data_IF_445913727960
#
_entry.id   IF_445913727960
#
_cell.length_a   1.000
_cell.length_b   1.000
_cell.length_c   1.000
_cell.angle_alpha   90.00
_cell.angle_beta   90.00
_cell.angle_gamma   90.00
#
_symmetry.space_group_name_H-M   'P 1'
#
loop_
_entity.id
_entity.type
_entity.pdbx_description
1 polymer ?
#
# COMPACT_ATOMS: atom_id res chain seq x y z
N UNK A 1 3.91 -1.47 11.31
CA UNK A 1 3.14 -0.38 11.67
C UNK A 1 2.00 0.02 11.58
N UNK A 2 1.27 0.78 12.50
CA UNK A 2 -0.56 1.09 12.50
C UNK A 2 -0.20 2.64 12.18
N UNK A 3 -1.11 2.93 11.36
CA UNK A 3 -1.02 4.22 11.94
C UNK A 3 -2.69 4.79 11.80
N UNK A 4 -3.36 5.79 12.24
CA UNK A 4 -4.18 6.49 12.53
C UNK A 4 -4.88 8.11 12.30
N UNK A 5 -5.19 8.42 11.08
CA UNK A 5 -5.58 9.65 10.80
C UNK A 5 -6.94 10.50 11.55
N UNK A 6 -6.78 11.11 12.35
CA UNK A 6 -8.23 12.02 12.55
C UNK A 6 -8.48 13.34 11.79
N UNK A 7 -9.41 13.57 11.19
CA UNK A 7 -9.92 14.60 10.55
C UNK A 7 -11.04 15.54 11.57
N UNK A 8 -10.74 16.45 12.29
CA UNK A 8 -12.00 16.90 12.72
C UNK A 8 -12.92 18.03 12.32
N UNK A 9 -12.25 18.32 10.84
CA UNK A 9 -13.46 18.78 10.31
C UNK A 9 -14.32 17.80 9.27
N UNK A 10 -14.50 16.77 9.27
CA UNK A 10 -14.85 15.54 9.19
C UNK A 10 -16.07 15.63 10.06
N UNK A 11 -15.72 15.49 11.64
CA UNK A 11 -16.54 15.42 12.11
C UNK A 11 -17.66 15.82 12.33
N UNK A 12 -18.42 16.21 11.60
CA UNK A 12 -19.84 16.07 11.10
C UNK A 12 -20.42 15.44 10.00
N UNK A 13 -19.21 14.87 9.01
CA UNK A 13 -19.66 14.10 8.11
C UNK A 13 -19.28 12.29 7.93
N UNK A 14 -19.33 12.14 6.71
CA UNK A 14 -19.23 10.35 7.20
C UNK A 14 -17.61 10.23 6.96
N UNK A 15 -17.67 9.55 8.62
CA UNK A 15 -16.26 8.44 8.95
C UNK A 15 -14.73 9.90 8.99
N UNK A 16 -14.89 10.25 10.33
CA UNK A 16 -13.69 11.48 11.08
C UNK A 16 -12.32 10.24 11.11
N UNK A 17 -12.60 9.44 11.02
CA UNK A 17 -11.41 8.22 11.33
C UNK A 17 -10.76 7.62 10.47
N UNK A 18 -10.07 7.43 9.67
CA UNK A 18 -8.67 6.88 8.64
C UNK A 18 -7.83 6.03 9.72
N UNK A 19 -8.03 4.61 9.75
CA UNK A 19 -7.40 3.62 10.66
C UNK A 19 -6.41 2.72 8.85
N UNK A 20 -5.18 2.64 9.12
CA UNK A 20 -4.52 2.13 8.20
C UNK A 20 -3.20 1.49 8.79
N UNK A 21 -3.34 -0.24 8.60
CA UNK A 21 -2.03 -1.31 9.03
C UNK A 21 -1.67 -1.48 7.77
N UNK A 22 -0.09 -1.24 7.94
CA UNK A 22 0.68 -1.24 7.14
C UNK A 22 1.94 -2.31 7.80
N UNK A 23 2.03 -3.16 7.21
CA UNK A 23 3.03 -3.74 7.25
C UNK A 23 4.67 -4.16 6.65
N UNK A 24 5.71 -4.32 6.91
CA UNK A 24 6.65 -4.55 5.89
C UNK A 24 7.13 -5.71 6.09
N UNK A 25 7.29 -6.82 5.21
CA UNK A 25 8.53 -7.92 6.03
C UNK A 25 9.60 -7.75 4.81
N UNK A 26 10.51 -7.19 5.04
CA UNK A 26 12.28 -7.82 4.73
C UNK A 26 12.44 -9.50 4.07
N UNK A 27 12.38 -10.05 3.32
CA UNK A 27 12.91 -10.88 2.89
C UNK A 27 14.10 -11.32 2.92
N UNK A 28 14.72 -10.87 2.40
CA UNK A 28 16.05 -10.68 2.19
C UNK A 28 16.86 -8.97 2.31
N UNK A 29 18.03 -8.46 2.32
CA UNK A 29 18.32 -6.98 2.35
C UNK A 29 18.25 -6.35 0.78
N UNK A 30 18.19 -6.84 -0.01
CA UNK A 30 17.45 -6.65 -1.65
C UNK A 30 16.45 -6.61 -1.96
N UNK A 31 15.41 -7.12 -0.61
CA UNK A 31 14.07 -7.33 -0.96
C UNK A 31 12.59 -6.97 0.12
N UNK A 32 12.08 -6.54 0.04
CA UNK A 32 10.66 -6.23 0.80
C UNK A 32 9.41 -6.93 0.31
N UNK A 33 8.70 -7.44 0.87
CA UNK A 33 6.93 -7.13 1.00
C UNK A 33 6.64 -6.20 1.77
N UNK A 34 5.70 -5.01 1.46
CA UNK A 34 4.69 -4.39 2.12
C UNK A 34 3.14 -4.72 2.09
N UNK A 35 2.70 -5.34 3.28
CA UNK A 35 1.06 -4.96 3.29
C UNK A 35 -0.01 -3.65 3.91
N UNK A 36 -0.45 -3.14 3.10
CA UNK A 36 -1.50 -2.45 3.74
C UNK A 36 -3.09 -2.23 4.01
N UNK A 37 -3.77 -2.20 4.97
CA UNK A 37 -4.64 -2.44 5.00
C UNK A 37 -5.33 -0.89 5.16
N UNK A 38 -6.30 -0.39 5.12
CA UNK A 38 -7.21 0.61 5.54
C UNK A 38 -8.68 0.45 5.54
N UNK A 39 -9.30 0.97 6.92
CA UNK A 39 -10.53 0.93 7.38
C UNK A 39 -11.85 1.29 6.11
N UNK A 40 -10.95 2.45 5.35
CA UNK A 40 -11.96 2.63 3.58
C UNK A 40 -12.02 1.30 3.04
N UNK A 41 -11.58 0.28 3.16
CA UNK A 41 -11.67 -0.85 2.63
C UNK A 41 -10.82 -1.51 1.07
N UNK A 42 -9.41 -0.43 1.06
CA UNK A 42 -8.48 -0.70 0.66
C UNK A 42 -7.25 -1.75 1.11
N UNK A 43 -7.60 -2.82 0.38
CA UNK A 43 -6.26 -3.55 0.44
C UNK A 43 -5.47 -3.26 -0.45
N UNK A 44 -4.05 -2.81 -0.20
CA UNK A 44 -2.52 -2.56 -1.08
C UNK A 44 -1.46 -3.39 -0.84
N UNK A 45 -0.68 -4.09 -1.53
CA UNK A 45 0.05 -4.76 -1.51
C UNK A 45 1.27 -4.53 -2.21
N UNK A 46 2.22 -4.31 -1.87
CA UNK A 46 3.16 -3.86 -2.76
C UNK A 46 4.51 -4.98 -2.29
N UNK A 47 5.16 -5.57 -3.84
CA UNK A 47 6.71 -6.53 -3.68
C UNK A 47 7.78 -5.52 -3.95
N UNK A 48 9.08 -5.14 -3.28
CA UNK A 48 10.21 -4.46 -4.11
C UNK A 48 11.04 -5.55 -4.05
N UNK A 49 11.88 -5.49 -4.92
CA UNK A 49 13.21 -6.84 -5.56
C UNK A 49 14.18 -5.42 -6.38
N UNK A 50 15.46 -5.51 -5.51
CA UNK A 50 16.17 -4.95 -5.96
C UNK A 50 17.71 -5.84 -6.56
N UNK A 51 17.65 -6.01 -8.18
CA UNK A 51 17.89 -6.94 -8.67
C UNK A 51 19.02 -6.72 -9.16
N UNK A 52 19.93 -5.41 -8.99
CA UNK A 52 21.36 -5.07 -9.15
C UNK A 52 21.75 -4.05 -8.40
N UNK A 53 23.13 -3.40 -7.95
CA UNK A 53 22.78 -2.60 -7.16
C UNK A 53 22.67 -1.18 -7.89
N UNK A 54 21.50 -0.34 -7.99
CA UNK A 54 21.34 0.52 -8.64
C UNK A 54 20.14 0.37 -9.67
N UNK A 55 19.70 -0.66 -9.52
CA UNK A 55 18.62 -1.29 -10.12
C UNK A 55 17.34 -2.32 -9.55
N UNK A 56 16.21 -1.29 -8.42
CA UNK A 56 15.14 -2.08 -8.09
C UNK A 56 13.54 -1.84 -8.73
N UNK A 57 13.43 -3.19 -8.34
CA UNK A 57 12.12 -3.67 -9.40
C UNK A 57 10.96 -3.45 -8.20
N UNK A 58 10.27 -2.67 -7.76
CA UNK A 58 8.52 -2.98 -7.48
C UNK A 58 7.37 -2.84 -7.99
N UNK A 59 6.59 -3.35 -7.44
CA UNK A 59 5.20 -4.10 -8.15
C UNK A 59 4.18 -4.04 -6.93
N UNK A 60 3.14 -3.81 -7.42
CA UNK A 60 2.26 -3.14 -5.82
C UNK A 60 0.93 -3.41 -6.94
N UNK A 61 0.00 -3.92 -5.96
CA UNK A 61 -1.82 -3.98 -6.47
C UNK A 61 -2.36 -2.96 -5.13
N UNK A 62 -3.58 -2.47 -5.32
CA UNK A 62 -4.47 -1.88 -4.30
C UNK A 62 -5.95 -2.68 -4.84
N UNK A 63 -6.27 -3.40 -4.36
CA UNK A 63 -7.83 -3.93 -4.26
C UNK A 63 -8.70 -3.53 -3.16
N UNK A 64 -9.61 -2.57 -4.00
CA UNK A 64 -10.86 -2.49 -3.13
C UNK A 64 -11.96 -3.67 -2.94
N UNK A 65 -11.97 -3.90 -1.70
CA UNK A 65 -12.42 -5.05 -0.65
C UNK A 65 -14.16 -5.02 -0.19
N UNK A 66 -14.60 -3.66 -0.28
CA UNK A 66 -15.89 -3.31 -0.25
C UNK A 66 -16.88 -2.97 -1.47
N UNK A 67 -15.67 -3.28 -2.70
CA UNK A 67 -16.43 -3.12 -4.43
C UNK A 67 -15.28 -4.13 -4.95
N UNK A 68 -15.36 -5.22 -4.72
CA UNK A 68 -14.84 -6.58 -5.07
C UNK A 68 -15.73 -6.57 -6.74
N UNK A 69 -17.20 -6.43 -6.47
CA UNK A 69 -18.13 -6.91 -8.21
C UNK A 69 -17.73 -4.94 -9.16
N UNK A 70 -16.83 -4.05 -8.73
CA UNK A 70 -16.41 -3.35 -9.80
C UNK A 70 -14.75 -2.95 -9.84
N UNK A 71 -14.10 -2.81 -11.56
CA UNK A 71 -12.93 -3.14 -11.56
C UNK A 71 -12.29 -1.88 -11.04
N UNK A 72 -12.03 -1.36 -10.14
CA UNK A 72 -11.11 -0.66 -9.09
C UNK A 72 -10.00 -1.17 -8.75
N UNK A 73 -9.72 -2.00 -8.93
CA UNK A 73 -7.88 -2.46 -8.64
C UNK A 73 -7.10 -2.07 -9.58
N UNK A 74 -6.35 -1.25 -8.51
CA UNK A 74 -4.88 -0.58 -9.37
C UNK A 74 -3.52 -1.03 -9.31
N UNK A 75 -2.96 -1.67 -10.45
CA UNK A 75 -1.73 -2.44 -10.50
C UNK A 75 -1.03 -1.82 -10.69
N UNK A 76 -0.09 -1.29 -10.49
CA UNK A 76 1.10 -0.35 -10.34
C UNK A 76 2.12 -1.47 -11.04
N UNK A 77 3.39 -1.17 -11.67
CA UNK A 77 5.05 -1.76 -11.80
C UNK A 77 5.77 -0.55 -11.40
N UNK A 78 6.91 -0.49 -11.22
CA UNK A 78 8.02 0.34 -10.98
C UNK A 78 9.19 0.13 -11.12
N UNK A 79 10.05 0.49 -11.97
CA UNK A 79 11.92 0.76 -11.80
C UNK A 79 12.73 1.59 -11.81
N UNK A 80 13.17 1.13 -10.94
CA UNK A 80 13.58 2.34 -10.60
C UNK A 80 15.36 2.51 -10.89
N UNK A 81 15.97 3.23 -11.27
CA UNK A 81 17.12 3.58 -12.03
C UNK A 81 18.12 4.24 -11.17
N UNK A 82 18.94 3.66 -10.47
CA UNK A 82 19.90 4.87 -9.94
C UNK A 82 21.34 4.49 -10.70
N UNK A 83 21.95 5.68 -10.50
CA UNK A 83 23.39 5.61 -11.31
C UNK A 83 24.21 5.70 -10.29
#
# INVERSE_FOLDING_TARGET
>A
GTKGTFDSKSASGSNPVAVEVATKYSLDSTSFVKAKLADSGILALAYSQQLRPGVTLGLGGAFDTLKLGESAHKLGLSLSFSA
#
